data_IF_078279428297
#
_entry.id   IF_078279428297
#
_cell.length_a   1.000
_cell.length_b   1.000
_cell.length_c   1.000
_cell.angle_alpha   90.00
_cell.angle_beta   90.00
_cell.angle_gamma   90.00
#
_symmetry.space_group_name_H-M   'P 1'
#
loop_
_entity.id
_entity.type
_entity.pdbx_description
1 polymer ?
#
# COMPACT_ATOMS: atom_id res chain seq x y z
N UNK A 1 -7.70 7.45 -51.91
CA UNK A 1 -8.19 8.63 -50.76
C UNK A 1 -9.11 8.08 -49.68
N UNK A 2 -8.49 8.30 -48.93
CA UNK A 2 -8.61 8.45 -47.09
C UNK A 2 -9.92 7.46 -46.28
N UNK A 3 -9.83 6.55 -45.29
CA UNK A 3 -9.40 7.06 -44.29
C UNK A 3 -9.41 5.61 -43.68
N UNK A 4 -8.53 4.66 -43.56
CA UNK A 4 -8.89 3.19 -42.37
C UNK A 4 -7.51 3.94 -41.17
N UNK A 5 -8.27 5.33 -40.46
CA UNK A 5 -7.48 5.55 -39.35
C UNK A 5 -8.15 4.24 -38.31
N UNK A 6 -7.46 3.06 -37.91
CA UNK A 6 -7.98 1.96 -37.33
C UNK A 6 -7.85 3.41 -35.52
N UNK A 7 -9.01 3.96 -35.22
CA UNK A 7 -9.06 4.25 -33.70
C UNK A 7 -8.01 3.15 -33.35
N UNK A 8 -7.19 3.52 -32.98
CA UNK A 8 -6.52 2.97 -31.45
C UNK A 8 -7.32 3.23 -29.99
N UNK A 9 -8.45 2.66 -29.91
CA UNK A 9 -9.06 2.92 -28.44
C UNK A 9 -8.15 2.52 -27.05
N UNK A 10 -7.10 3.06 -27.15
CA UNK A 10 -5.95 3.06 -26.16
C UNK A 10 -6.88 3.09 -24.70
N UNK A 11 -6.94 1.84 -23.93
CA UNK A 11 -7.12 1.40 -22.77
C UNK A 11 -6.75 2.46 -21.77
N UNK A 12 -7.48 4.08 -21.20
CA UNK A 12 -7.22 5.04 -20.95
C UNK A 12 -6.32 4.64 -18.99
N UNK A 13 -6.98 3.46 -18.46
CA UNK A 13 -6.68 2.97 -17.29
C UNK A 13 -5.87 2.23 -17.38
N UNK A 14 -5.51 1.76 -18.58
CA UNK A 14 -4.00 0.56 -18.22
C UNK A 14 -2.72 2.02 -18.85
N UNK A 15 -3.30 2.81 -19.87
CA UNK A 15 -1.68 4.34 -19.66
C UNK A 15 -2.09 4.91 -18.34
N UNK A 16 -3.26 5.21 -17.66
CA UNK A 16 -2.49 5.64 -16.45
C UNK A 16 -2.11 4.44 -15.35
N UNK A 17 -2.17 2.77 -15.53
CA UNK A 17 -1.48 2.10 -14.63
C UNK A 17 0.27 2.27 -14.98
N UNK A 18 0.89 2.51 -16.34
CA UNK A 18 2.09 2.46 -17.07
C UNK A 18 2.57 3.88 -16.61
N UNK A 19 1.46 4.59 -16.43
CA UNK A 19 2.75 6.20 -15.63
C UNK A 19 2.84 6.26 -14.50
N UNK A 20 1.79 5.49 -13.94
CA UNK A 20 1.66 5.31 -12.36
C UNK A 20 3.15 4.32 -12.01
N UNK A 21 3.51 3.57 -12.96
CA UNK A 21 4.50 2.22 -12.48
C UNK A 21 5.82 2.85 -13.24
N UNK A 22 6.01 4.38 -14.38
CA UNK A 22 7.15 5.09 -14.35
C UNK A 22 7.62 5.56 -13.51
N UNK A 23 6.21 6.13 -12.95
CA UNK A 23 6.63 7.19 -11.96
C UNK A 23 6.94 6.38 -10.26
N UNK A 24 6.66 5.28 -10.46
CA UNK A 24 6.90 4.55 -9.04
C UNK A 24 8.50 3.98 -9.23
N UNK A 25 8.94 4.04 -10.71
CA UNK A 25 10.79 3.40 -10.64
C UNK A 25 11.76 4.48 -10.66
N UNK A 26 10.95 5.63 -10.62
CA UNK A 26 11.34 7.49 -11.16
C UNK A 26 11.86 8.05 -9.11
N UNK A 27 11.09 7.09 -8.60
CA UNK A 27 11.03 7.74 -6.92
C UNK A 27 12.10 6.85 -5.82
N UNK A 28 12.48 7.40 -5.56
CA UNK A 28 13.92 6.84 -4.59
C UNK A 28 13.08 6.35 -3.75
N UNK A 29 13.14 4.76 -3.56
CA UNK A 29 12.34 4.12 -2.89
C UNK A 29 12.56 3.83 -1.27
N UNK A 30 13.74 4.57 -0.45
CA UNK A 30 14.44 4.92 0.53
C UNK A 30 15.17 6.17 0.85
N UNK A 31 14.53 6.90 1.69
CA UNK A 31 15.01 8.01 1.99
C UNK A 31 16.69 7.92 3.45
N UNK A 32 17.30 7.70 3.22
CA UNK A 32 18.29 7.22 3.97
C UNK A 32 19.19 8.32 4.70
N UNK A 33 18.55 8.76 5.82
CA UNK A 33 19.12 9.74 6.51
C UNK A 33 20.08 8.69 7.70
N UNK A 34 21.34 9.29 7.62
CA UNK A 34 22.27 8.56 8.75
C UNK A 34 22.26 9.26 10.17
N UNK A 35 22.02 9.90 10.46
CA UNK A 35 21.60 11.06 11.42
C UNK A 35 20.81 12.46 11.08
N UNK A 36 20.35 12.99 12.07
CA UNK A 36 19.01 14.20 12.40
C UNK A 36 19.36 14.93 11.90
N UNK A 37 20.89 15.47 11.38
CA UNK A 37 21.28 16.56 10.38
C UNK A 37 22.00 16.21 9.05
N UNK A 38 21.80 15.21 9.03
CA UNK A 38 22.41 15.43 7.26
C UNK A 38 21.22 15.09 6.40
N UNK A 39 20.65 15.63 5.66
CA UNK A 39 20.06 15.34 4.87
C UNK A 39 19.97 14.00 3.46
N UNK A 40 18.84 13.81 3.95
CA UNK A 40 18.75 11.60 3.61
C UNK A 40 19.27 11.85 2.38
N UNK A 41 19.63 11.14 1.17
CA UNK A 41 20.39 11.10 0.06
C UNK A 41 19.31 9.52 0.29
N UNK A 42 18.08 9.58 -1.27
CA UNK A 42 17.64 9.00 -1.46
C UNK A 42 17.95 7.78 -2.31
N UNK A 43 18.18 6.36 -2.13
CA UNK A 43 18.39 4.90 -2.19
C UNK A 43 17.06 4.90 -2.79
N UNK A 44 17.92 3.95 -4.61
CA UNK A 44 16.91 2.99 -5.08
C UNK A 44 17.26 1.72 -4.45
N UNK A 45 15.77 0.74 -4.69
CA UNK A 45 15.72 -0.43 -4.06
C UNK A 45 17.08 -1.12 -4.68
N UNK A 46 17.36 -0.84 -6.06
CA UNK A 46 18.23 -1.98 -6.53
C UNK A 46 19.50 -1.26 -6.08
N UNK A 47 20.16 -0.62 -5.39
CA UNK A 47 21.54 -0.54 -4.55
C UNK A 47 21.00 -1.86 -3.65
N UNK A 48 19.96 -2.07 -2.68
CA UNK A 48 19.74 -2.92 -1.61
C UNK A 48 19.83 -4.15 -1.80
N UNK A 49 19.07 -4.33 -3.12
CA UNK A 49 18.78 -5.89 -4.04
C UNK A 49 19.14 -5.95 -5.55
N UNK A 50 19.95 -6.31 -5.98
CA UNK A 50 20.15 -6.54 -6.75
C UNK A 50 19.59 -7.37 -8.01
N UNK A 51 18.70 -8.26 -7.25
CA UNK A 51 17.68 -9.53 -7.66
C UNK A 51 16.49 -8.74 -8.60
N UNK A 52 16.03 -8.01 -7.05
CA UNK A 52 14.87 -6.91 -7.43
C UNK A 52 14.47 -6.78 -8.51
N UNK A 53 15.77 -5.82 -9.64
CA UNK A 53 15.96 -5.00 -10.84
C UNK A 53 14.85 -6.73 -11.94
N UNK A 54 15.86 -7.73 -11.74
CA UNK A 54 14.83 -8.18 -12.52
C UNK A 54 13.60 -8.81 -12.40
N UNK A 55 13.22 -9.36 -11.39
CA UNK A 55 11.96 -9.08 -10.90
C UNK A 55 10.79 -7.97 -11.91
N UNK A 56 11.31 -6.67 -10.91
CA UNK A 56 10.74 -5.32 -11.25
C UNK A 56 10.52 -4.76 -12.75
N UNK A 57 11.57 -5.46 -13.74
CA UNK A 57 11.74 -5.15 -14.86
C UNK A 57 10.72 -6.53 -15.41
N UNK A 58 10.74 -7.45 -15.25
CA UNK A 58 10.36 -8.58 -15.65
C UNK A 58 8.05 -8.10 -15.53
N UNK A 59 7.93 -7.59 -14.64
CA UNK A 59 6.69 -7.50 -13.93
C UNK A 59 6.26 -6.16 -14.75
N UNK A 60 7.50 -5.53 -15.01
CA UNK A 60 6.94 -4.24 -15.94
C UNK A 60 6.92 -4.38 -17.23
N UNK A 61 7.53 -5.29 -17.95
CA UNK A 61 7.44 -5.20 -18.96
C UNK A 61 6.67 -6.61 -18.75
N UNK A 62 6.20 -7.18 -18.76
CA UNK A 62 4.46 -8.25 -18.44
C UNK A 62 3.82 -7.24 -19.04
N UNK A 63 3.21 -6.33 -18.03
CA UNK A 63 2.52 -5.34 -17.80
C UNK A 63 2.17 -4.60 -19.03
N UNK A 64 3.31 -3.92 -18.92
CA UNK A 64 3.58 -3.32 -20.93
C UNK A 64 2.95 -4.32 -21.76
N UNK A 65 3.10 -5.54 -21.78
CA UNK A 65 2.70 -5.95 -23.31
C UNK A 65 1.53 -6.43 -23.05
N UNK A 66 0.92 -6.97 -21.51
CA UNK A 66 -0.53 -6.89 -21.45
C UNK A 66 -1.06 -5.79 -22.22
N UNK A 67 -0.59 -4.33 -22.13
CA UNK A 67 -1.01 -3.32 -22.70
C UNK A 67 -1.78 -2.89 -24.02
N UNK A 68 -1.01 -4.25 -24.78
CA UNK A 68 -1.23 -4.30 -26.25
C UNK A 68 -2.61 -5.40 -26.72
N UNK A 69 -2.96 -5.70 -25.57
CA UNK A 69 -4.37 -7.06 -25.75
C UNK A 69 -5.57 -6.34 -25.44
N UNK A 70 -6.31 -5.57 -27.04
CA UNK A 70 -7.52 -5.20 -26.44
C UNK A 70 -8.80 -6.16 -25.97
N UNK A 71 -9.70 -5.79 -25.65
CA UNK A 71 -10.83 -6.44 -24.93
C UNK A 71 -11.11 -7.02 -24.01
N UNK A 72 -12.04 -7.86 -23.42
CA UNK A 72 -12.19 -8.31 -21.94
C UNK A 72 -11.47 -9.43 -21.73
N UNK A 73 -10.48 -10.19 -23.03
CA UNK A 73 -9.11 -10.76 -22.22
C UNK A 73 -8.21 -10.54 -21.89
N UNK A 74 -8.09 -9.20 -22.17
CA UNK A 74 -6.68 -8.20 -21.70
C UNK A 74 -6.82 -8.34 -20.24
N UNK A 75 -8.29 -7.77 -20.18
CA UNK A 75 -8.14 -7.27 -18.48
C UNK A 75 -8.38 -8.52 -17.60
N UNK A 76 -8.61 -9.62 -18.23
CA UNK A 76 -8.57 -10.70 -16.96
C UNK A 76 -7.33 -11.34 -16.83
N UNK A 77 -6.86 -11.24 -18.20
CA UNK A 77 -5.34 -11.64 -17.65
C UNK A 77 -4.23 -10.68 -16.32
N UNK A 78 -5.16 -9.38 -17.04
CA UNK A 78 -4.03 -8.30 -16.26
C UNK A 78 -4.53 -8.40 -14.63
N UNK A 79 -6.08 -8.45 -14.14
CA UNK A 79 -6.44 -9.20 -13.03
C UNK A 79 -5.83 -10.34 -12.41
N UNK A 80 -5.53 -11.54 -13.32
CA UNK A 80 -5.12 -12.89 -12.65
C UNK A 80 -3.55 -12.42 -12.66
N UNK A 81 -2.77 -11.84 -13.51
CA UNK A 81 -1.36 -11.51 -13.51
C UNK A 81 -1.27 -10.37 -11.85
N UNK A 82 -2.15 -9.76 -11.67
CA UNK A 82 -1.93 -8.82 -10.14
C UNK A 82 -2.38 -9.59 -9.12
N UNK A 83 -3.61 -10.76 -9.21
CA UNK A 83 -3.84 -11.46 -7.98
C UNK A 83 -2.74 -12.53 -7.74
N UNK A 84 -2.09 -12.72 -9.07
CA UNK A 84 -0.72 -13.46 -8.73
C UNK A 84 0.86 -12.89 -8.12
N UNK A 85 0.97 -11.79 -8.84
CA UNK A 85 1.78 -11.07 -7.75
C UNK A 85 1.68 -10.33 -6.02
N UNK A 86 0.11 -9.97 -6.49
CA UNK A 86 -0.23 -10.39 -4.78
C UNK A 86 -0.14 -11.37 -3.83
N UNK A 87 0.11 -12.36 -4.51
CA UNK A 87 0.04 -13.92 -3.88
C UNK A 87 1.34 -14.10 -3.44
N UNK A 88 2.55 -13.94 -4.22
CA UNK A 88 3.92 -14.15 -4.19
C UNK A 88 4.29 -13.39 -3.27
N UNK A 89 3.57 -11.25 -3.64
CA UNK A 89 4.29 -10.64 -2.08
C UNK A 89 3.62 -11.40 -0.70
N UNK A 90 2.73 -11.72 -0.94
CA UNK A 90 1.67 -12.38 0.81
C UNK A 90 3.19 -13.40 1.32
N UNK A 91 3.09 -14.29 0.41
CA UNK A 91 4.10 -15.80 0.88
C UNK A 91 6.03 -15.43 0.71
N UNK A 92 6.09 -13.88 0.02
CA UNK A 92 7.54 -13.47 0.37
C UNK A 92 7.33 -13.10 1.94
N UNK A 93 6.33 -11.95 2.29
CA UNK A 93 6.37 -11.21 3.75
C UNK A 93 6.16 -12.73 4.45
N UNK A 94 5.48 -13.84 4.72
CA UNK A 94 5.03 -14.97 5.36
C UNK A 94 6.66 -15.35 5.35
N UNK A 95 7.27 -16.11 4.51
CA UNK A 95 8.66 -16.51 4.16
C UNK A 95 9.63 -15.52 5.32
N UNK A 96 9.62 -13.98 4.82
CA UNK A 96 10.47 -13.09 5.70
C UNK A 96 9.96 -13.35 7.47
N UNK A 97 8.88 -12.75 7.47
CA UNK A 97 8.61 -13.08 9.35
C UNK A 97 8.50 -14.53 9.61
N UNK A 98 8.76 -15.70 8.82
CA UNK A 98 9.15 -16.60 9.85
C UNK A 98 10.61 -16.99 9.73
N UNK A 99 11.59 -16.60 8.83
CA UNK A 99 12.91 -16.00 8.82
C UNK A 99 13.10 -15.42 10.19
N UNK A 100 12.49 -14.26 10.67
CA UNK A 100 12.41 -13.12 11.52
C UNK A 100 11.92 -14.30 12.96
N UNK A 101 11.48 -14.90 12.79
CA UNK A 101 11.19 -15.33 14.18
C UNK A 101 11.71 -16.37 14.55
N UNK A 102 12.57 -17.43 13.28
CA UNK A 102 13.52 -18.12 13.36
C UNK A 102 14.99 -17.65 14.18
N UNK A 103 15.18 -16.68 13.54
CA UNK A 103 16.86 -16.11 13.73
C UNK A 103 16.76 -15.50 15.24
N UNK A 104 15.55 -14.97 15.85
CA UNK A 104 15.71 -15.16 17.23
C UNK A 104 16.19 -13.62 17.82
N UNK A 105 15.96 -12.45 17.00
CA UNK A 105 16.51 -11.17 17.81
C UNK A 105 14.25 -10.69 18.41
N UNK A 106 14.82 -10.94 19.41
CA UNK A 106 14.11 -9.87 20.60
C UNK A 106 13.48 -8.31 19.57
N UNK A 107 14.06 -8.31 19.36
CA UNK A 107 13.78 -6.64 18.60
C UNK A 107 12.71 -7.24 16.89
N UNK A 108 12.57 -8.31 16.43
CA UNK A 108 12.08 -8.49 15.34
C UNK A 108 10.18 -8.30 15.68
N UNK A 109 10.06 -9.03 16.79
CA UNK A 109 8.62 -8.46 17.30
C UNK A 109 8.06 -7.33 17.46
N UNK A 110 8.60 -6.76 18.02
CA UNK A 110 8.26 -5.10 18.35
C UNK A 110 8.01 -4.21 17.09
N UNK A 111 9.53 -4.49 16.41
CA UNK A 111 9.56 -3.82 15.14
C UNK A 111 8.08 -4.46 14.28
N UNK A 112 7.66 -5.47 13.98
CA UNK A 112 6.78 -6.31 13.39
C UNK A 112 5.56 -5.70 13.98
N UNK A 113 5.29 -5.61 15.26
CA UNK A 113 4.03 -4.91 15.71
C UNK A 113 3.59 -3.40 15.69
N UNK A 114 4.74 -2.87 15.46
CA UNK A 114 5.12 -1.46 15.10
C UNK A 114 4.73 -0.78 13.96
N UNK A 115 4.97 -1.81 12.94
CA UNK A 115 4.99 -1.62 11.22
C UNK A 115 3.57 -2.51 11.21
N UNK A 116 2.22 -3.04 12.11
CA UNK A 116 1.33 -3.33 12.03
C UNK A 116 0.23 -2.65 12.52
N UNK A 117 0.79 -1.94 13.30
CA UNK A 117 -0.05 -0.58 13.98
C UNK A 117 0.08 0.31 12.69
N UNK A 118 1.02 0.79 12.41
CA UNK A 118 1.24 1.72 11.14
C UNK A 118 0.06 1.53 10.07
N UNK A 119 0.39 0.16 9.39
CA UNK A 119 -0.73 -0.75 8.62
C UNK A 119 -2.33 -0.31 8.80
N UNK A 120 -2.27 -0.62 10.11
CA UNK A 120 -4.13 -0.32 10.61
C UNK A 120 -4.38 0.62 10.63
N UNK A 121 -3.64 2.02 11.16
CA UNK A 121 -4.07 3.27 11.25
C UNK A 121 -4.08 3.72 9.25
N UNK A 122 -3.38 3.50 8.91
CA UNK A 122 -3.61 3.85 7.36
C UNK A 122 -4.74 3.21 6.66
N UNK A 123 -4.87 1.63 7.15
CA UNK A 123 -6.07 1.24 6.45
C UNK A 123 -7.30 2.15 7.17
N UNK A 124 -7.49 2.47 8.62
CA UNK A 124 -8.69 3.07 8.93
C UNK A 124 -8.66 4.32 7.76
N UNK A 125 -7.89 5.01 7.65
CA UNK A 125 -7.60 6.11 7.31
C UNK A 125 -8.18 6.15 5.48
N UNK A 126 -7.99 5.07 4.72
CA UNK A 126 -8.05 4.57 3.39
C UNK A 126 -9.68 4.24 3.78
N UNK A 127 -9.85 3.42 4.73
CA UNK A 127 -11.69 2.93 4.67
C UNK A 127 -12.39 4.37 4.45
N UNK A 128 -12.35 5.31 5.62
CA UNK A 128 -12.92 6.53 5.51
C UNK A 128 -12.65 7.37 3.95
N UNK A 129 -11.92 7.44 3.40
CA UNK A 129 -11.69 7.92 2.12
C UNK A 129 -12.33 6.64 1.16
N UNK A 130 -12.06 5.77 0.80
CA UNK A 130 -13.55 4.96 0.48
C UNK A 130 -14.67 5.36 0.30
N UNK A 131 -15.04 5.86 1.62
CA UNK A 131 -16.40 6.60 1.83
C UNK A 131 -16.88 7.44 0.21
N UNK A 132 -15.67 8.04 -0.16
CA UNK A 132 -16.20 9.13 -0.84
C UNK A 132 -16.72 8.45 -2.47
N UNK A 133 -16.40 6.94 -2.29
CA UNK A 133 -16.87 6.46 -4.07
C UNK A 133 -17.77 5.25 -3.22
N UNK A 134 -18.02 5.73 -2.59
CA UNK A 134 -19.76 4.68 -1.90
C UNK A 134 -19.56 3.53 -0.96
N UNK A 135 -18.61 3.04 -0.83
CA UNK A 135 -18.14 2.11 0.14
C UNK A 135 -18.79 2.40 1.60
N UNK A 136 -19.85 3.20 2.14
CA UNK A 136 -20.36 3.77 2.86
C UNK A 136 -19.74 3.75 4.45
N UNK A 137 -19.92 2.95 5.78
CA UNK A 137 -19.54 3.27 7.04
C UNK A 137 -19.32 4.70 7.57
N UNK A 138 -18.85 4.95 8.87
CA UNK A 138 -18.41 6.39 9.20
C UNK A 138 -17.91 7.49 8.80
N UNK A 139 -17.23 6.81 7.06
CA UNK A 139 -16.61 8.00 6.62
C UNK A 139 -17.90 8.87 5.89
N UNK A 140 -18.83 7.49 5.19
CA UNK A 140 -19.88 8.30 4.32
C UNK A 140 -20.35 9.60 5.59
N UNK A 141 -20.70 9.71 7.02
CA UNK A 141 -21.08 10.56 7.64
C UNK A 141 -20.44 11.49 7.54
N UNK A 142 -18.88 11.81 7.85
CA UNK A 142 -17.89 12.57 7.57
C UNK A 142 -18.30 13.37 6.55
N UNK A 143 -18.40 12.29 4.91
CA UNK A 143 -18.31 13.46 3.89
C UNK A 143 -19.63 13.95 3.76
N UNK A 144 -20.98 13.67 4.22
CA UNK A 144 -21.99 13.85 3.95
C UNK A 144 -22.17 15.20 4.83
N UNK A 145 -21.54 15.70 6.25
CA UNK A 145 -21.46 16.41 6.75
C UNK A 145 -20.93 17.61 6.68
N UNK A 146 -19.57 17.40 5.38
CA UNK A 146 -18.80 18.04 5.18
C UNK A 146 -19.91 18.76 4.18
N UNK A 147 -20.25 18.38 3.29
CA UNK A 147 -21.11 18.48 1.63
C UNK A 147 -22.86 19.50 2.35
N UNK A 148 -23.03 19.43 3.16
CA UNK A 148 -24.25 19.38 3.50
C UNK A 148 -24.01 20.89 5.25
N UNK A 149 -22.34 21.52 5.31
CA UNK A 149 -22.26 21.80 6.11
C UNK A 149 -22.69 22.05 7.31
N UNK A 150 -23.26 20.50 7.55
CA UNK A 150 -23.77 20.30 8.75
C UNK A 150 -22.45 19.67 9.46
N UNK A 151 -22.07 20.69 10.74
CA UNK A 151 -21.03 19.97 12.08
C UNK A 151 -21.22 18.99 12.82
N UNK A 152 -22.08 18.97 12.96
CA UNK A 152 -23.21 17.98 13.97
C UNK A 152 -22.61 16.55 13.40
N UNK A 153 -23.12 16.05 11.63
CA UNK A 153 -23.16 15.31 11.25
C UNK A 153 -21.23 14.36 10.93
N UNK A 154 -20.51 15.62 10.66
CA UNK A 154 -19.06 15.62 10.73
C UNK A 154 -18.52 15.32 11.85
N UNK A 155 -18.81 15.44 12.98
CA UNK A 155 -18.60 15.15 14.69
C UNK A 155 -18.94 13.82 14.66
N UNK A 156 -20.40 13.26 14.33
CA UNK A 156 -20.83 12.13 14.71
C UNK A 156 -20.29 11.08 13.75
N UNK A 157 -19.58 11.22 12.57
CA UNK A 157 -18.94 10.45 11.77
C UNK A 157 -17.36 10.47 12.52
N UNK A 158 -16.63 11.52 12.98
CA UNK A 158 -15.22 11.88 12.73
C UNK A 158 -14.83 11.05 14.49
N UNK A 159 -15.68 11.28 15.72
CA UNK A 159 -15.66 11.04 16.57
C UNK A 159 -15.18 9.29 16.86
N UNK A 160 -16.49 8.30 16.45
CA UNK A 160 -16.20 6.92 16.28
C UNK A 160 -15.00 6.78 15.27
N UNK A 161 -14.48 7.14 14.69
CA UNK A 161 -13.07 6.89 13.59
C UNK A 161 -12.40 6.94 14.66
N UNK A 162 -11.89 8.32 15.14
CA UNK A 162 -10.81 8.58 15.80
C UNK A 162 -10.78 7.74 17.41
N UNK A 163 -11.80 7.39 17.80
CA UNK A 163 -12.15 6.46 18.89
C UNK A 163 -11.53 5.16 18.69
N UNK A 164 -11.82 4.10 17.36
CA UNK A 164 -11.68 3.00 16.95
C UNK A 164 -10.18 3.12 16.70
N UNK A 165 -9.34 4.50 16.10
CA UNK A 165 -8.12 4.60 15.55
C UNK A 165 -7.32 4.21 17.12
N UNK A 166 -7.93 5.32 18.11
CA UNK A 166 -7.06 5.42 19.49
C UNK A 166 -6.98 3.90 20.03
N UNK A 167 -7.79 3.36 19.58
CA UNK A 167 -8.50 2.02 20.56
C UNK A 167 -7.36 0.75 19.62
N UNK A 168 -7.01 0.98 18.26
CA UNK A 168 -6.41 0.04 17.85
C UNK A 168 -4.85 0.13 18.25
N UNK A 169 -4.61 1.68 18.21
CA UNK A 169 -3.24 1.97 18.71
C UNK A 169 -2.86 1.60 20.39
N UNK A 170 -3.61 1.81 21.28
CA UNK A 170 -3.41 1.45 22.08
C UNK A 170 -3.39 -0.13 22.95
N UNK A 171 -4.12 -0.33 22.13
CA UNK A 171 -4.31 -2.25 21.85
C UNK A 171 -2.70 -2.70 21.62
N UNK A 172 -1.98 -2.41 20.34
CA UNK A 172 -0.66 -2.73 20.44
C UNK A 172 -0.06 -2.14 21.10
N UNK A 173 -0.05 -1.00 21.43
CA UNK A 173 1.27 -0.20 22.45
C UNK A 173 1.17 -1.37 23.84
N UNK A 174 0.07 -1.58 24.56
CA UNK A 174 -0.27 -2.64 25.62
C UNK A 174 0.52 -3.88 25.06
N UNK A 175 0.26 -4.55 23.84
CA UNK A 175 1.22 -5.45 23.18
C UNK A 175 2.42 -5.55 22.88
N UNK A 176 3.35 -4.45 23.12
CA UNK A 176 4.34 -4.07 23.01
C UNK A 176 4.89 -4.46 23.97
N UNK A 177 4.50 -3.27 25.19
CA UNK A 177 4.71 -3.49 26.63
C UNK A 177 4.75 -4.25 26.97
N UNK A 178 4.12 -5.33 26.47
CA UNK A 178 3.93 -6.85 27.43
C UNK A 178 4.80 -8.35 27.28
N UNK A 179 5.09 -7.81 25.59
CA UNK A 179 6.71 -8.39 25.23
C UNK A 179 7.54 -8.16 25.68
N UNK A 180 7.86 -6.32 25.78
CA UNK A 180 8.96 -6.17 26.49
C UNK A 180 9.23 -6.54 27.90
N UNK A 181 8.08 -6.53 28.23
CA UNK A 181 8.18 -6.86 30.64
C UNK A 181 8.64 -8.62 30.46
N UNK A 182 8.20 -9.53 29.33
CA UNK A 182 8.76 -10.37 29.39
C UNK A 182 10.52 -11.25 29.07
N UNK A 183 10.73 -9.90 28.49
CA UNK A 183 12.26 -10.09 27.59
C UNK A 183 13.66 -9.67 29.03
N UNK A 184 12.85 -9.28 29.98
CA UNK A 184 13.84 -8.16 31.55
C UNK A 184 13.89 -9.28 32.58
N UNK A 185 13.09 -10.05 32.49
CA UNK A 185 14.23 -11.64 33.36
C UNK A 185 14.42 -12.60 33.23
#
# INVERSE_FOLDING_TARGET
>A
MSDTAKKITVNRVLLLLVVLTLLAVALPFINYAPNRLVSGEGRQLWEIWPATIWMLTGAGCALFTLCFVPGKRGSVLTLMMAQTLFIVMLWGVGRAATQLAQEGSPLALPVFLRSLRVVMLQTVGMAVVAALIGAGGFGALVFQGLLSSAIDLVLLGVIPVIALAVVIDALFDLWIAFLKGATDD
#
